data_IF_284471691792
#
_entry.id   IF_284471691792
#
_cell.length_a   1.000
_cell.length_b   1.000
_cell.length_c   1.000
_cell.angle_alpha   90.00
_cell.angle_beta   90.00
_cell.angle_gamma   90.00
#
_symmetry.space_group_name_H-M   'P 1'
#
loop_
_entity.id
_entity.type
_entity.pdbx_description
1 polymer ?
#
# COMPACT_ATOMS: atom_id res chain seq x y z
N UNK A 1 11.63 28.34 25.81
CA UNK A 1 11.45 27.04 25.36
C UNK A 1 10.80 27.05 24.52
N UNK A 2 11.83 26.94 23.02
CA UNK A 2 11.11 26.93 21.62
C UNK A 2 11.29 25.44 21.59
N UNK A 3 9.93 24.56 21.62
CA UNK A 3 9.82 22.87 21.47
C UNK A 3 9.95 23.17 20.37
N UNK A 4 10.87 23.09 19.14
CA UNK A 4 11.14 22.54 18.10
C UNK A 4 10.39 20.68 18.06
N UNK A 5 8.73 20.89 16.94
CA UNK A 5 8.47 19.83 16.86
C UNK A 5 8.85 19.48 15.92
N UNK A 6 8.99 18.00 16.32
CA UNK A 6 9.93 17.26 14.64
C UNK A 6 8.53 16.91 13.81
N UNK A 7 8.54 17.79 12.98
CA UNK A 7 7.22 16.86 11.98
C UNK A 7 7.81 15.76 11.26
N UNK A 8 7.09 15.00 12.21
CA UNK A 8 7.04 13.28 11.33
C UNK A 8 6.85 13.65 10.23
N UNK A 9 7.95 13.82 9.04
CA UNK A 9 7.58 14.25 7.53
C UNK A 9 6.48 13.01 7.16
N UNK A 10 5.63 13.17 7.06
CA UNK A 10 4.28 12.14 6.60
C UNK A 10 4.30 10.83 5.38
N UNK A 11 3.48 10.11 5.26
CA UNK A 11 4.14 8.93 4.27
C UNK A 11 4.11 10.31 2.88
N UNK A 12 5.13 9.49 1.63
CA UNK A 12 5.45 10.09 0.52
C UNK A 12 4.27 9.51 -0.26
N UNK A 13 3.91 10.64 -0.89
CA UNK A 13 3.72 10.11 -2.33
C UNK A 13 4.49 9.45 -3.55
N UNK A 14 4.11 8.17 -3.37
CA UNK A 14 4.67 7.47 -5.09
C UNK A 14 4.09 7.49 -6.51
N UNK A 15 3.11 8.21 -6.56
CA UNK A 15 2.21 8.73 -7.85
C UNK A 15 0.98 8.08 -7.96
N UNK A 16 0.75 7.80 -9.20
CA UNK A 16 -0.85 7.28 -9.33
C UNK A 16 -0.10 5.62 -9.74
N UNK A 17 -1.22 4.55 -9.29
CA UNK A 17 -1.00 3.66 -9.04
C UNK A 17 -0.89 3.02 -10.84
N UNK A 18 -0.75 3.20 -11.99
CA UNK A 18 -0.79 3.04 -13.20
C UNK A 18 0.38 2.94 -13.59
N UNK A 19 1.58 3.96 -12.65
CA UNK A 19 2.95 3.95 -13.07
C UNK A 19 3.88 3.40 -11.97
N UNK A 20 3.28 2.62 -11.45
CA UNK A 20 3.93 1.96 -10.35
C UNK A 20 4.31 0.53 -10.91
N UNK A 21 3.77 -0.03 -11.92
CA UNK A 21 3.81 -1.57 -12.69
C UNK A 21 5.69 -1.82 -12.36
N UNK A 22 5.55 -2.40 -11.59
CA UNK A 22 7.44 -3.69 -11.57
C UNK A 22 8.10 -2.88 -10.84
N UNK A 23 7.87 -1.67 -10.17
CA UNK A 23 8.44 -0.99 -9.33
C UNK A 23 8.66 -1.50 -7.88
N UNK A 24 9.69 -0.84 -7.28
CA UNK A 24 10.20 -0.96 -6.01
C UNK A 24 10.91 0.02 -5.35
N UNK A 25 9.90 0.52 -4.04
CA UNK A 25 10.60 1.78 -2.98
C UNK A 25 10.88 1.39 -1.92
N UNK A 26 12.28 1.45 -1.29
CA UNK A 26 12.79 1.70 -0.06
C UNK A 26 11.60 2.61 1.13
N UNK A 27 11.48 2.08 2.46
CA UNK A 27 10.84 3.12 3.09
C UNK A 27 11.53 2.79 4.35
N UNK A 28 11.88 4.05 5.21
CA UNK A 28 12.40 3.96 6.09
C UNK A 28 11.15 3.92 7.79
N UNK A 29 10.20 3.45 7.04
CA UNK A 29 9.24 2.97 8.46
C UNK A 29 7.93 4.66 7.92
N UNK A 30 8.45 5.42 7.43
CA UNK A 30 7.12 7.06 7.53
C UNK A 30 6.20 6.54 6.49
N UNK A 31 6.82 4.85 5.09
CA UNK A 31 5.77 4.68 4.36
C UNK A 31 5.15 5.48 3.19
N UNK A 32 4.60 5.15 2.06
CA UNK A 32 3.82 5.91 1.13
C UNK A 32 2.56 5.93 0.99
N UNK A 33 2.29 6.50 0.41
CA UNK A 33 0.70 6.44 -0.23
C UNK A 33 0.48 6.95 -1.97
N UNK A 34 -0.09 6.18 -2.08
CA UNK A 34 -0.54 6.13 -3.93
C UNK A 34 -2.02 6.97 -4.06
N UNK A 35 -1.87 7.45 -5.22
CA UNK A 35 -3.04 7.59 -6.12
C UNK A 35 -4.06 6.86 -6.94
N UNK A 36 -4.94 6.03 -6.42
CA UNK A 36 -5.48 4.75 -7.16
C UNK A 36 -6.76 5.08 -8.07
N UNK A 37 -7.01 6.40 -8.08
CA UNK A 37 -7.55 6.65 -9.57
C UNK A 37 -9.19 5.96 -8.84
N UNK A 38 -10.32 6.40 -9.70
CA UNK A 38 -11.73 6.25 -9.29
C UNK A 38 -11.45 4.71 -9.88
N UNK A 39 -12.70 3.80 -9.00
CA UNK A 39 -12.64 2.52 -9.16
C UNK A 39 -11.85 1.43 -8.60
N UNK A 40 -10.80 2.27 -8.21
CA UNK A 40 -9.28 1.52 -7.80
C UNK A 40 -9.37 0.76 -6.20
N UNK A 41 -9.39 0.03 -5.95
CA UNK A 41 -8.48 -0.45 -4.38
C UNK A 41 -7.69 -0.77 -4.46
N UNK A 42 -6.70 -0.44 -3.64
CA UNK A 42 -5.17 -0.41 -3.55
C UNK A 42 -5.54 -1.88 -2.06
N UNK A 43 -4.49 -2.65 -2.36
CA UNK A 43 -4.42 -3.74 -1.19
C UNK A 43 -2.89 -4.62 -0.84
N UNK A 44 -2.20 -5.04 0.54
CA UNK A 44 -1.45 -5.58 0.64
C UNK A 44 -1.66 -7.10 1.24
N UNK A 45 -1.66 -8.52 0.40
CA UNK A 45 -1.97 -9.46 1.51
C UNK A 45 -0.62 -10.09 1.66
N UNK A 46 0.53 -9.83 1.70
CA UNK A 46 1.33 -9.97 2.77
C UNK A 46 1.64 -9.50 3.89
N UNK A 47 0.70 -8.20 4.47
CA UNK A 47 0.17 -8.05 5.78
C UNK A 47 -0.16 -9.34 6.21
N UNK A 48 0.03 -9.61 7.60
CA UNK A 48 -0.33 -10.76 8.34
C UNK A 48 -1.97 -10.61 8.85
N UNK A 49 -2.44 -10.44 7.82
CA UNK A 49 -4.25 -10.71 8.01
C UNK A 49 -4.72 -12.14 7.93
N UNK A 50 -3.99 -12.86 7.91
CA UNK A 50 -4.27 -14.12 7.68
C UNK A 50 -5.02 -14.77 6.41
N UNK A 51 -5.13 -16.30 6.11
CA UNK A 51 -5.77 -16.64 4.83
C UNK A 51 -7.04 -16.18 4.23
N UNK A 52 -6.88 -15.84 2.65
CA UNK A 52 -7.94 -14.88 2.13
C UNK A 52 -8.74 -13.51 2.19
N UNK A 53 -7.21 -12.59 2.79
CA UNK A 53 -7.63 -11.54 3.68
C UNK A 53 -6.02 -10.39 3.10
N UNK A 54 -6.55 -9.15 2.80
CA UNK A 54 -5.53 -8.47 2.40
C UNK A 54 -5.62 -7.49 3.80
N UNK A 55 -4.85 -6.37 3.61
CA UNK A 55 -4.91 -5.27 4.10
C UNK A 55 -5.27 -4.19 3.45
N UNK A 56 -6.28 -3.28 3.13
CA UNK A 56 -6.79 -2.27 2.62
C UNK A 56 -5.74 -1.08 2.53
N UNK A 57 -5.07 -0.60 1.68
CA UNK A 57 -4.85 0.80 1.46
C UNK A 57 -5.38 2.33 0.97
N UNK A 58 -6.33 1.98 -0.22
CA UNK A 58 -7.04 2.87 -0.57
C UNK A 58 -8.39 1.90 -1.39
N UNK A 59 -9.21 2.75 -1.44
CA UNK A 59 -10.54 2.60 -2.44
C UNK A 59 -10.81 4.06 -2.89
N UNK A 60 -12.12 3.86 -3.26
CA UNK A 60 -12.70 5.11 -4.19
C UNK A 60 -13.37 5.29 -2.82
N UNK A 61 -13.47 7.29 -3.03
CA UNK A 61 -14.25 8.05 -1.81
C UNK A 61 -13.66 7.76 -0.63
N UNK A 62 -12.56 7.13 -0.43
CA UNK A 62 -11.65 7.06 1.01
C UNK A 62 -10.48 7.69 1.13
N UNK A 63 -9.34 7.62 2.19
CA UNK A 63 -8.03 8.11 2.45
C UNK A 63 -7.67 7.04 1.94
N UNK A 64 -6.24 7.23 2.04
CA UNK A 64 -5.18 6.36 1.90
C UNK A 64 -4.19 5.66 2.72
N UNK A 65 -4.50 4.68 3.24
CA UNK A 65 -2.97 4.00 4.49
C UNK A 65 -1.90 4.10 3.80
N UNK A 66 -1.16 4.58 5.06
CA UNK A 66 0.46 4.09 4.40
C UNK A 66 0.80 2.64 4.10
N UNK A 67 1.81 2.69 2.99
CA UNK A 67 2.16 1.46 2.71
C UNK A 67 3.40 1.41 3.23
N UNK A 68 3.74 0.49 4.30
CA UNK A 68 5.07 0.28 4.96
C UNK A 68 5.95 -0.45 4.96
N UNK A 69 5.42 -1.84 4.55
CA UNK A 69 6.03 -3.23 5.17
C UNK A 69 5.72 -3.62 6.45
N UNK A 70 5.24 -3.18 7.29
CA UNK A 70 5.62 -2.27 8.87
C UNK A 70 5.74 -3.74 9.68
N UNK A 71 5.11 -4.87 9.32
CA UNK A 71 4.66 -6.44 10.07
C UNK A 71 4.33 -7.55 9.25
N UNK A 72 5.15 -9.00 9.76
CA UNK A 72 5.53 -9.74 8.32
C UNK A 72 6.27 -9.70 7.98
N UNK A 73 6.25 -10.02 6.39
CA UNK A 73 7.61 -9.60 5.83
C UNK A 73 7.89 -8.32 5.37
N UNK A 74 9.62 -8.62 5.10
CA UNK A 74 10.02 -7.29 4.89
C UNK A 74 10.19 -6.56 3.79
N UNK A 75 9.45 -7.08 2.61
CA UNK A 75 9.38 -6.50 1.50
C UNK A 75 8.11 -7.02 1.22
N UNK A 76 7.20 -5.82 1.00
CA UNK A 76 5.34 -6.42 0.64
C UNK A 76 5.24 -6.28 -0.85
N UNK A 77 4.29 -6.51 -1.79
CA UNK A 77 3.88 -6.51 -2.65
C UNK A 77 2.57 -5.97 -2.55
N UNK A 78 2.33 -4.92 -3.26
CA UNK A 78 0.98 -4.18 -3.10
C UNK A 78 0.01 -4.23 -4.41
N UNK A 79 -0.99 -4.34 -4.71
CA UNK A 79 -1.69 -4.79 -5.82
C UNK A 79 -2.98 -3.70 -6.12
N UNK A 80 -2.86 -3.17 -7.13
CA UNK A 80 -4.28 -2.61 -7.75
C UNK A 80 -5.11 -2.71 -8.79
N UNK A 81 -6.03 -2.69 -8.75
CA UNK A 81 -7.00 -3.16 -10.06
C UNK A 81 -8.68 -2.35 -10.20
N UNK A 82 -8.83 -2.31 -10.56
CA UNK A 82 -10.56 -2.45 -10.89
C UNK A 82 -11.12 -3.15 -10.19
N UNK A 83 -12.02 -3.63 -9.07
CA UNK A 83 -13.04 -4.53 -8.43
C UNK A 83 -14.00 -4.34 -8.65
N UNK A 84 -14.59 -5.94 -8.58
CA UNK A 84 -16.21 -4.98 -8.29
C UNK A 84 -16.97 -4.33 -6.93
N UNK A 85 -17.68 -3.90 -6.68
CA UNK A 85 -18.54 -2.48 -6.33
C UNK A 85 -16.90 -2.47 -5.04
N UNK A 86 -16.31 -1.47 -5.53
CA UNK A 86 -15.17 -1.09 -4.92
C UNK A 86 -14.96 0.07 -3.67
N UNK A 87 -16.79 0.57 -4.11
CA UNK A 87 -16.98 1.41 -2.78
C UNK A 87 -17.02 0.91 -1.37
N UNK A 88 -17.50 -0.32 -1.34
CA UNK A 88 -17.49 -1.79 -0.30
C UNK A 88 -15.92 -1.57 0.71
N UNK A 89 -15.18 -1.38 0.02
CA UNK A 89 -13.80 -0.85 0.51
C UNK A 89 -13.78 0.57 1.27
N UNK A 90 -14.24 1.21 1.20
CA UNK A 90 -14.29 2.29 1.50
C UNK A 90 -14.00 2.88 3.02
N UNK A 91 -14.51 1.79 3.98
CA UNK A 91 -14.75 2.18 5.38
C UNK A 91 -13.95 0.70 5.88
N UNK A 92 -12.97 0.22 4.56
CA UNK A 92 -12.19 -0.91 5.28
C UNK A 92 -10.63 -0.42 5.17
N UNK A 93 -10.56 0.79 4.39
CA UNK A 93 -8.91 1.52 4.55
C UNK A 93 -8.23 1.73 6.03
N UNK A 94 -7.29 1.13 5.36
CA UNK A 94 -6.27 0.70 6.96
C UNK A 94 -6.57 0.03 7.97
N UNK A 95 -7.54 -1.19 7.17
CA UNK A 95 -8.08 -2.56 8.25
C UNK A 95 -7.33 -4.17 7.09
N UNK A 96 -7.60 -4.78 7.60
CA UNK A 96 -7.77 -6.45 7.11
C UNK A 96 -9.27 -6.54 6.58
N UNK A 97 -9.31 -6.56 5.19
CA UNK A 97 -10.26 -7.10 4.72
C UNK A 97 -10.62 -8.18 4.00
N UNK A 98 -11.79 -9.31 3.33
CA UNK A 98 -11.46 -9.87 2.20
C UNK A 98 -10.85 -9.86 1.01
N UNK A 99 -9.91 -10.43 0.93
CA UNK A 99 -9.08 -9.43 -0.34
C UNK A 99 -9.88 -9.70 -1.75
N UNK A 100 -9.84 -8.21 -2.51
CA UNK A 100 -10.33 -7.67 -3.55
C UNK A 100 -10.31 -8.71 -4.32
N UNK A 101 -11.30 -9.06 -5.11
CA UNK A 101 -11.55 -9.85 -6.53
C UNK A 101 -11.72 -8.96 -7.90
N UNK A 102 -9.78 -8.68 -8.23
CA UNK A 102 -9.66 -7.92 -9.75
C UNK A 102 -10.71 -8.71 -10.57
N UNK A 103 -11.34 -7.38 -11.68
CA UNK A 103 -12.60 -7.37 -13.22
C UNK A 103 -11.30 -6.64 -14.07
N UNK A 104 -10.52 -6.33 -13.72
CA UNK A 104 -10.12 -5.45 -14.61
C UNK A 104 -8.43 -5.66 -14.38
N UNK A 105 -7.20 -4.80 -15.29
CA UNK A 105 -5.95 -5.51 -15.47
C UNK A 105 -5.11 -4.97 -13.40
N UNK A 106 -4.66 -5.47 -13.53
CA UNK A 106 -3.86 -5.32 -12.84
C UNK A 106 -2.69 -4.94 -12.47
N UNK A 107 -2.29 -4.28 -11.20
CA UNK A 107 -0.83 -3.25 -11.14
C UNK A 107 -0.10 -3.58 -9.81
N UNK A 108 1.07 -4.68 -9.98
CA UNK A 108 1.83 -4.39 -8.56
C UNK A 108 3.04 -4.03 -8.85
N UNK A 109 3.58 -3.39 -7.42
CA UNK A 109 5.03 -2.64 -7.28
C UNK A 109 5.76 -3.61 -5.53
N UNK A 110 6.61 -2.89 -5.08
CA UNK A 110 7.00 -3.88 -3.74
C UNK A 110 7.16 -2.49 -3.05
N UNK A 111 7.16 -2.54 -1.34
CA UNK A 111 7.58 -1.71 -0.62
C UNK A 111 8.48 -2.18 0.33
N UNK A 112 9.36 -2.20 0.26
CA UNK A 112 10.64 -2.59 1.75
C UNK A 112 10.71 -1.81 2.50
N UNK A 113 10.57 -2.47 3.92
CA UNK A 113 11.00 -1.93 5.13
C UNK A 113 12.56 -1.58 5.55
N UNK A 114 12.98 -0.80 5.19
CA UNK A 114 14.77 -0.82 5.57
C UNK A 114 15.15 -0.42 6.62
N UNK A 115 14.64 -0.40 7.71
CA UNK A 115 14.24 -0.35 9.31
C UNK A 115 14.61 -1.93 9.82
N UNK A 116 13.58 -2.77 9.06
CA UNK A 116 13.54 -4.29 9.68
C UNK A 116 14.60 -4.87 8.84
N UNK A 117 15.25 -4.55 7.48
CA UNK A 117 16.09 -4.89 7.14
C UNK A 117 15.65 -5.38 5.40
N UNK A 118 14.63 -4.66 4.87
CA UNK A 118 13.80 -5.37 3.67
C UNK A 118 14.75 -4.19 2.62
N UNK A 119 15.11 -4.75 1.81
CA UNK A 119 15.99 -4.09 0.51
C UNK A 119 14.85 -4.38 -0.94
N UNK A 120 14.99 -3.61 -1.81
CA UNK A 120 14.20 -3.74 -3.17
C UNK A 120 15.77 -4.65 -3.74
N UNK A 121 15.67 -5.54 -4.47
CA UNK A 121 16.00 -6.26 -5.37
C UNK A 121 16.75 -5.46 -6.90
N UNK A 122 17.76 -5.29 -7.11
CA UNK A 122 17.67 -5.35 -8.33
C UNK A 122 17.63 -6.73 -9.30
N UNK A 123 16.63 -6.18 -10.24
CA UNK A 123 16.30 -7.26 -11.29
C UNK A 123 17.55 -7.98 -11.72
N UNK A 124 18.02 -8.70 -11.45
CA UNK A 124 19.23 -9.91 -12.20
C UNK A 124 19.19 -9.69 -13.80
#
# INVERSE_FOLDING_TARGET
VSVVGVALAGPKSVGHVNSLSGKCFESDGSGFTCDAGPETVVWDPDAPCGDGKAYIHAAPNAGSAPMTAGAGKTVHTYFSATVKNPEQFASLVGTCAPSPVAIGPMTSWQVADTRRGGRCQEAA
#
